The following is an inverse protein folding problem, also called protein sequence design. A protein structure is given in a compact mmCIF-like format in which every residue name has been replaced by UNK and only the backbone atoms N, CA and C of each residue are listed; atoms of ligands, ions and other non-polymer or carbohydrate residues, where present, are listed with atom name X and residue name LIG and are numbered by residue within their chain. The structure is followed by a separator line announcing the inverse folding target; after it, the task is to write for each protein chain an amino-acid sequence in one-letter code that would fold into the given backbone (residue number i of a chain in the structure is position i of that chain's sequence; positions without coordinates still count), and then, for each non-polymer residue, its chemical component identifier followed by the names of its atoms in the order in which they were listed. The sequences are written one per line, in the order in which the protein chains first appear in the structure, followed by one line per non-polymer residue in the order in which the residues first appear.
data_IF_271745966467
#
_entry.id   IF_271745966467
#
_cell.length_a   1.000
_cell.length_b   1.000
_cell.length_c   1.000
_cell.angle_alpha   90.00
_cell.angle_beta   90.00
_cell.angle_gamma   90.00
#
_symmetry.space_group_name_H-M   'P 1'
#
loop_
_entity.id
_entity.type
_entity.pdbx_description
1 polymer ?
#
# COMPACT_ATOMS: atom_id res chain seq x y z
N UNK A 1 -9.44 -18.96 -41.09
CA UNK A 1 -8.93 -17.97 -40.04
C UNK A 1 -9.06 -18.65 -39.00
N UNK A 2 -8.09 -18.82 -38.54
CA UNK A 2 -7.12 -19.30 -36.69
C UNK A 2 -7.53 -18.28 -36.05
N UNK A 3 -8.10 -18.38 -34.68
CA UNK A 3 -8.88 -16.93 -33.97
C UNK A 3 -7.36 -17.25 -32.47
N UNK A 4 -7.18 -16.24 -32.76
CA UNK A 4 -5.78 -15.86 -31.49
C UNK A 4 -6.53 -14.75 -30.35
N UNK A 5 -7.41 -14.78 -30.65
CA UNK A 5 -8.02 -13.87 -29.23
C UNK A 5 -9.23 -14.18 -29.27
N UNK A 6 -10.10 -14.74 -28.25
CA UNK A 6 -11.54 -14.52 -28.14
C UNK A 6 -11.74 -13.98 -26.40
N UNK A 7 -12.43 -13.09 -26.85
CA UNK A 7 -13.50 -12.98 -25.19
C UNK A 7 -14.93 -12.35 -25.50
N UNK A 8 -15.68 -12.88 -24.34
CA UNK A 8 -16.84 -13.31 -24.31
C UNK A 8 -17.74 -12.54 -23.04
N UNK A 9 -18.34 -11.39 -23.36
CA UNK A 9 -19.28 -11.24 -21.93
C UNK A 9 -20.26 -10.77 -21.86
N UNK A 10 -20.33 -11.84 -20.46
CA UNK A 10 -22.41 -11.77 -20.35
C UNK A 10 -22.27 -10.87 -19.67
N UNK A 11 -23.56 -9.75 -20.08
CA UNK A 11 -24.09 -8.87 -19.33
C UNK A 11 -25.21 -9.59 -18.31
N UNK A 12 -25.81 -8.22 -17.53
CA UNK A 12 -26.57 -8.51 -16.50
C UNK A 12 -27.84 -8.45 -16.93
N UNK A 13 -28.08 -8.40 -18.06
CA UNK A 13 -29.64 -8.62 -18.51
C UNK A 13 -29.49 -9.92 -19.39
N UNK A 14 -28.41 -10.71 -19.19
CA UNK A 14 -28.76 -12.07 -19.81
C UNK A 14 -28.00 -12.30 -20.98
N UNK A 15 -27.55 -10.93 -22.12
CA UNK A 15 -27.12 -10.61 -23.29
C UNK A 15 -25.90 -11.12 -23.37
N UNK A 16 -25.34 -11.30 -24.51
CA UNK A 16 -23.36 -11.24 -24.29
C UNK A 16 -23.07 -10.57 -25.49
N UNK A 17 -21.56 -9.81 -25.17
CA UNK A 17 -21.02 -9.12 -26.39
C UNK A 17 -19.56 -10.07 -26.23
N UNK A 18 -18.86 -10.16 -27.59
CA UNK A 18 -17.70 -10.95 -27.67
C UNK A 18 -17.07 -10.17 -29.14
N UNK A 19 -16.03 -10.39 -29.01
CA UNK A 19 -14.95 -9.86 -29.45
C UNK A 19 -13.89 -11.29 -29.66
N UNK A 20 -13.83 -11.29 -31.07
CA UNK A 20 -12.42 -12.72 -31.58
C UNK A 20 -11.97 -11.44 -32.89
N UNK A 21 -10.70 -12.01 -32.31
CA UNK A 21 -9.27 -11.54 -33.46
C UNK A 21 -8.68 -12.78 -33.88
N UNK A 22 -8.45 -13.05 -35.81
CA UNK A 22 -8.39 -13.76 -36.09
C UNK A 22 -7.23 -13.76 -37.21
N UNK A 23 -6.09 -14.78 -37.15
CA UNK A 23 -5.51 -14.32 -39.26
C UNK A 23 -6.06 -15.24 -39.71
N UNK A 24 -5.37 -14.92 -41.39
CA UNK A 24 -5.80 -16.25 -42.07
C UNK A 24 -4.23 -15.83 -43.18
N UNK A 25 -3.63 -16.89 -43.35
CA UNK A 25 -2.32 -16.60 -43.89
C UNK A 25 -2.51 -16.22 -45.30
N UNK A 26 -1.77 -15.22 -45.78
CA UNK A 26 -1.69 -14.21 -46.85
C UNK A 26 -1.96 -15.16 -48.04
N UNK A 27 -2.71 -15.34 -49.33
CA UNK A 27 -2.57 -15.91 -50.59
C UNK A 27 -2.08 -14.47 -51.51
N UNK A 28 -0.83 -15.14 -51.85
CA UNK A 28 -0.02 -14.65 -52.79
C UNK A 28 -0.73 -14.99 -54.25
N UNK A 29 -0.45 -14.41 -55.29
CA UNK A 29 -0.88 -13.97 -56.74
C UNK A 29 0.14 -13.10 -57.08
N UNK A 30 0.67 -13.32 -58.65
CA UNK A 30 1.73 -12.68 -59.19
C UNK A 30 1.85 -11.09 -58.47
N UNK A 31 2.44 -11.76 -57.46
CA UNK A 31 3.05 -10.90 -56.50
C UNK A 31 2.48 -10.01 -55.58
N UNK A 32 1.08 -9.89 -55.76
CA UNK A 32 0.04 -9.35 -54.76
C UNK A 32 -0.71 -10.10 -53.96
N UNK A 33 -1.15 -9.95 -52.57
CA UNK A 33 -1.49 -9.95 -51.58
C UNK A 33 -3.08 -10.14 -52.30
N UNK A 34 -4.05 -10.91 -52.63
CA UNK A 34 -5.22 -11.64 -52.85
C UNK A 34 -6.12 -11.75 -51.71
N UNK A 35 -5.76 -12.48 -51.23
CA UNK A 35 -6.61 -12.74 -49.92
C UNK A 35 -5.65 -13.20 -48.34
N UNK A 36 -6.19 -13.12 -47.48
CA UNK A 36 -5.55 -13.29 -45.87
C UNK A 36 -5.02 -11.98 -45.47
N UNK A 37 -4.95 -11.57 -43.76
CA UNK A 37 -4.70 -10.86 -43.13
C UNK A 37 -5.63 -10.94 -41.67
N UNK A 38 -5.28 -10.10 -41.18
CA UNK A 38 -5.99 -9.88 -39.98
C UNK A 38 -7.51 -8.97 -39.78
N UNK A 39 -8.03 -9.92 -38.81
CA UNK A 39 -9.64 -9.94 -38.29
C UNK A 39 -9.69 -9.45 -37.48
N UNK A 40 -10.75 -8.36 -37.21
CA UNK A 40 -11.37 -8.44 -36.03
C UNK A 40 -12.53 -8.40 -36.41
N UNK A 41 -13.57 -9.01 -35.05
CA UNK A 41 -14.89 -9.78 -35.61
C UNK A 41 -15.63 -9.19 -34.25
N UNK A 42 -16.25 -8.64 -34.00
CA UNK A 42 -17.12 -7.80 -32.85
C UNK A 42 -19.04 -8.19 -33.14
N UNK A 43 -19.31 -8.76 -32.04
CA UNK A 43 -20.91 -9.17 -32.40
C UNK A 43 -21.46 -9.22 -30.53
N UNK A 44 -22.69 -9.53 -30.76
CA UNK A 44 -23.84 -9.36 -29.66
C UNK A 44 -24.36 -10.60 -30.61
N UNK A 45 -25.44 -10.59 -29.64
CA UNK A 45 -27.10 -11.60 -30.11
C UNK A 45 -27.95 -11.76 -31.25
N UNK A 46 -27.90 -10.29 -31.75
CA UNK A 46 -28.25 -9.89 -32.62
C UNK A 46 -27.46 -9.58 -34.23
N UNK A 47 -26.30 -9.87 -34.19
CA UNK A 47 -25.51 -10.47 -34.90
C UNK A 47 -23.87 -9.52 -34.82
N UNK A 48 -23.38 -9.67 -35.83
CA UNK A 48 -21.80 -9.33 -35.87
C UNK A 48 -21.22 -8.71 -37.17
N UNK A 49 -20.13 -8.10 -36.66
CA UNK A 49 -19.38 -7.48 -37.72
C UNK A 49 -18.14 -7.62 -37.67
N UNK A 50 -17.35 -7.97 -39.01
CA UNK A 50 -16.18 -8.02 -39.01
C UNK A 50 -15.29 -6.89 -40.16
N UNK A 51 -14.14 -6.66 -39.42
CA UNK A 51 -13.15 -5.89 -39.60
C UNK A 51 -11.84 -6.28 -40.51
N UNK A 52 -11.60 -6.21 -41.69
CA UNK A 52 -10.12 -6.82 -42.32
C UNK A 52 -9.22 -5.09 -41.93
N UNK A 53 -8.53 -5.75 -41.38
CA UNK A 53 -7.12 -5.12 -41.16
C UNK A 53 -6.07 -5.23 -41.90
N UNK A 54 -5.65 -4.00 -42.33
CA UNK A 54 -3.95 -4.31 -43.45
C UNK A 54 -3.16 -4.66 -42.43
N UNK A 55 -1.94 -4.87 -42.55
CA UNK A 55 -0.54 -5.10 -42.04
C UNK A 55 -0.19 -4.47 -40.97
N UNK A 56 -0.60 -3.01 -41.88
CA UNK A 56 0.30 -1.87 -41.17
C UNK A 56 -0.81 -1.89 -39.91
N UNK A 57 -1.96 -1.46 -39.66
CA UNK A 57 -3.15 -1.41 -38.81
C UNK A 57 -2.98 -2.24 -38.03
N UNK A 58 -2.98 -3.24 -38.47
CA UNK A 58 -2.75 -4.68 -37.33
C UNK A 58 -1.80 -4.30 -36.33
N UNK A 59 -0.55 -4.10 -36.75
CA UNK A 59 0.95 -3.66 -36.69
C UNK A 59 0.88 -2.84 -35.68
N UNK A 60 0.20 -1.90 -35.95
CA UNK A 60 0.03 -0.40 -34.74
C UNK A 60 -0.96 -0.61 -33.80
N UNK A 61 -1.99 -0.98 -34.08
CA UNK A 61 -2.96 -1.43 -32.86
C UNK A 61 -2.51 -3.01 -32.26
N UNK A 62 -1.58 -3.62 -32.03
CA UNK A 62 -0.44 -4.08 -31.38
C UNK A 62 0.58 -3.77 -30.72
N UNK A 63 0.82 -2.84 -31.20
CA UNK A 63 2.12 -1.69 -30.57
C UNK A 63 1.37 -0.28 -29.36
N UNK A 64 0.08 -0.41 -29.80
CA UNK A 64 -0.33 0.67 -28.98
C UNK A 64 -0.89 -0.31 -27.70
N UNK A 65 -1.48 -1.37 -27.90
CA UNK A 65 -2.23 -2.12 -26.83
C UNK A 65 -0.49 -2.33 -26.16
N UNK A 66 0.07 -2.94 -26.51
CA UNK A 66 1.51 -3.35 -25.48
C UNK A 66 1.96 -2.33 -24.52
N UNK A 67 1.92 -1.30 -25.59
CA UNK A 67 2.47 -0.22 -24.52
C UNK A 67 1.76 0.75 -23.48
N UNK A 68 0.38 0.46 -24.00
CA UNK A 68 -0.40 1.31 -23.10
C UNK A 68 -0.75 0.23 -21.71
N UNK A 69 -0.59 -1.33 -21.89
CA UNK A 69 -0.18 -2.40 -20.75
C UNK A 69 0.78 -2.12 -20.29
N UNK A 70 1.65 -2.05 -20.80
CA UNK A 70 3.48 -1.32 -20.13
C UNK A 70 3.39 -0.10 -18.96
N UNK A 71 2.46 0.69 -19.79
CA UNK A 71 2.03 2.16 -18.93
C UNK A 71 1.35 1.83 -17.63
N UNK A 72 0.00 1.27 -17.93
CA UNK A 72 -0.86 0.61 -17.34
C UNK A 72 -0.16 -0.17 -15.80
N UNK A 73 0.43 -0.85 -16.28
CA UNK A 73 1.33 -2.02 -15.23
C UNK A 73 1.96 -1.30 -14.50
N UNK A 74 2.93 -0.77 -14.96
CA UNK A 74 3.98 0.41 -14.43
C UNK A 74 3.27 1.43 -13.54
N UNK A 75 2.11 1.89 -13.97
CA UNK A 75 1.60 3.06 -13.42
C UNK A 75 0.45 2.15 -11.93
N UNK A 76 0.68 0.56 -11.77
CA UNK A 76 -0.15 -0.03 -10.87
C UNK A 76 1.11 -0.05 -9.97
N UNK A 77 1.77 -0.77 -10.39
CA UNK A 77 3.18 -1.27 -9.76
C UNK A 77 3.73 0.12 -8.77
N UNK A 78 3.88 1.36 -9.72
CA UNK A 78 4.17 2.48 -8.94
C UNK A 78 3.35 2.85 -7.99
N UNK A 79 1.93 2.93 -8.45
CA UNK A 79 0.83 3.16 -7.39
C UNK A 79 0.73 2.00 -5.92
N UNK A 80 1.79 0.66 -6.47
CA UNK A 80 1.24 -0.14 -4.93
C UNK A 80 2.81 0.05 -4.37
N UNK A 81 4.05 0.59 -4.56
CA UNK A 81 4.77 1.22 -4.69
C UNK A 81 4.75 2.49 -3.89
N UNK A 82 4.26 3.45 -4.00
CA UNK A 82 3.37 4.58 -3.59
C UNK A 82 3.04 4.66 -2.31
N UNK A 83 1.57 3.30 -2.37
CA UNK A 83 0.13 3.14 -1.43
C UNK A 83 1.42 2.45 -0.53
N UNK A 84 2.17 1.47 -0.58
CA UNK A 84 3.21 0.84 0.42
C UNK A 84 3.84 2.17 1.20
N UNK A 85 4.69 2.92 0.68
CA UNK A 85 5.84 4.10 1.41
C UNK A 85 4.61 4.75 1.60
N UNK A 86 3.29 5.06 1.89
CA UNK A 86 2.22 6.21 2.08
C UNK A 86 1.73 5.39 3.58
N UNK A 87 1.49 4.28 2.70
CA UNK A 87 1.09 3.12 4.28
C UNK A 87 2.71 2.81 5.61
N UNK A 88 4.02 3.00 5.07
CA UNK A 88 4.85 2.95 6.02
C UNK A 88 5.11 4.34 6.29
N UNK A 89 5.07 5.49 5.27
CA UNK A 89 4.81 6.48 6.45
C UNK A 89 3.54 7.10 7.29
N UNK A 90 2.88 6.69 6.97
CA UNK A 90 1.45 6.86 7.66
C UNK A 90 1.85 5.91 9.29
N UNK A 91 2.00 4.62 8.38
CA UNK A 91 2.60 3.63 10.29
C UNK A 91 3.86 3.78 10.97
N UNK A 92 4.61 4.90 10.62
CA UNK A 92 5.93 5.79 10.85
C UNK A 92 5.30 6.65 11.44
N UNK A 93 4.05 7.61 11.20
CA UNK A 93 3.80 8.47 11.86
C UNK A 93 2.37 7.98 12.77
N UNK A 94 2.17 7.12 13.12
CA UNK A 94 0.91 6.15 13.60
C UNK A 94 2.20 5.94 14.97
N UNK A 95 3.29 5.19 14.44
CA UNK A 95 4.45 4.91 15.59
C UNK A 95 5.10 6.12 16.17
N UNK A 96 5.28 7.13 15.93
CA UNK A 96 5.88 8.57 16.36
C UNK A 96 5.12 9.27 16.99
N UNK A 97 3.73 9.21 16.74
CA UNK A 97 2.80 10.29 17.68
C UNK A 97 2.01 9.33 19.33
N UNK A 98 2.14 8.17 19.09
CA UNK A 98 1.49 7.41 20.46
C UNK A 98 2.41 6.31 20.79
N UNK A 99 3.31 6.31 21.35
CA UNK A 99 3.52 5.55 23.00
C UNK A 99 2.69 5.80 23.62
N UNK A 100 1.04 5.16 24.21
CA UNK A 100 0.66 5.04 25.01
C UNK A 100 1.22 5.23 25.99
N UNK A 101 1.16 6.62 26.23
CA UNK A 101 1.93 6.89 28.07
C UNK A 101 0.97 5.83 28.95
N UNK A 102 1.24 4.68 29.31
CA UNK A 102 1.10 3.58 30.08
C UNK A 102 1.74 3.77 31.65
N UNK A 103 0.95 3.69 32.47
CA UNK A 103 1.43 4.10 33.90
C UNK A 103 2.94 3.02 34.29
N UNK A 104 3.31 1.50 33.43
CA UNK A 104 4.63 1.31 33.59
C UNK A 104 5.35 1.74 32.90
N UNK A 105 5.46 1.91 31.60
CA UNK A 105 6.53 2.94 30.64
C UNK A 105 6.82 4.43 31.60
N UNK A 106 6.10 5.32 32.16
CA UNK A 106 5.79 6.03 33.11
C UNK A 106 7.17 5.61 34.24
N UNK A 107 6.17 5.06 34.89
CA UNK A 107 7.11 4.19 36.08
C UNK A 107 8.96 3.72 35.84
N UNK A 108 8.97 3.30 34.19
CA UNK A 108 9.79 2.65 34.59
C UNK A 108 11.14 3.97 34.01
N UNK A 109 10.36 5.26 33.06
CA UNK A 109 11.27 6.11 32.51
C UNK A 109 11.95 6.78 34.32
N UNK A 110 10.49 7.25 35.18
CA UNK A 110 10.82 7.69 36.39
C UNK A 110 12.13 7.03 37.22
N UNK A 111 12.26 5.65 36.90
CA UNK A 111 13.16 5.00 37.58
C UNK A 111 14.71 5.18 37.60
N UNK A 112 14.17 5.23 35.81
CA UNK A 112 15.42 5.16 34.83
C UNK A 112 16.16 7.08 34.87
N UNK A 113 15.38 7.59 34.58
CA UNK A 113 15.95 8.83 35.57
C UNK A 113 16.71 9.19 36.68
N UNK A 114 15.66 8.68 37.99
CA UNK A 114 16.45 8.44 39.04
C UNK A 114 18.30 7.71 38.94
N UNK A 115 18.05 7.13 38.84
CA UNK A 115 19.43 6.07 38.31
C UNK A 115 20.26 7.08 37.67
N UNK A 116 20.12 7.66 37.00
CA UNK A 116 20.77 8.66 35.69
C UNK A 116 21.49 9.71 36.56
N UNK A 117 20.68 9.93 37.36
CA UNK A 117 21.18 11.10 38.58
C UNK A 117 21.79 11.22 40.16
N UNK A 118 21.81 9.88 40.50
CA UNK A 118 22.13 9.38 41.23
C UNK A 118 21.35 9.05 42.51
N UNK A 119 20.45 8.54 42.55
CA UNK A 119 18.65 8.21 42.71
C UNK A 119 18.04 9.03 43.65
N UNK A 120 17.89 9.89 43.65
CA UNK A 120 17.57 11.02 44.18
C UNK A 120 17.26 12.38 43.88
N UNK A 121 15.88 13.08 43.34
CA UNK A 121 15.04 14.39 42.77
C UNK A 121 14.41 14.55 43.50
N UNK A 122 13.51 15.64 42.72
CA UNK A 122 12.51 16.38 43.36
C UNK A 122 11.54 16.41 42.34
N UNK A 123 10.31 16.63 42.55
CA UNK A 123 8.84 16.80 41.96
C UNK A 123 8.88 17.88 40.83
N UNK A 124 9.81 18.96 40.65
CA UNK A 124 9.94 19.71 40.09
C UNK A 124 11.13 19.74 39.01
N UNK A 125 11.74 18.99 39.34
CA UNK A 125 13.13 18.21 38.12
C UNK A 125 12.55 17.50 37.47
N UNK A 126 11.68 16.55 37.95
CA UNK A 126 10.82 15.20 37.36
C UNK A 126 10.34 16.27 36.39
N UNK A 127 8.99 17.16 36.99
CA UNK A 127 8.14 17.93 35.88
C UNK A 127 8.85 18.24 34.98
N UNK A 128 10.16 19.00 35.27
CA UNK A 128 10.86 20.04 34.22
C UNK A 128 12.09 19.06 32.94
N UNK A 129 11.67 17.73 33.46
CA UNK A 129 13.08 16.76 32.33
C UNK A 129 11.90 15.56 32.08
N UNK A 130 11.35 15.33 32.39
CA UNK A 130 10.09 14.28 31.95
C UNK A 130 8.70 14.55 31.86
N UNK A 131 8.22 15.77 32.42
CA UNK A 131 6.71 16.66 32.23
C UNK A 131 6.09 16.54 33.28
N UNK A 132 4.92 17.15 33.10
CA UNK A 132 3.30 16.79 34.42
C UNK A 132 3.23 15.96 34.55
N UNK A 133 2.80 15.39 33.55
CA UNK A 133 2.42 13.73 33.50
C UNK A 133 3.14 12.46 34.61
N UNK A 134 4.38 13.04 34.84
CA UNK A 134 5.14 11.87 35.31
C UNK A 134 5.28 12.38 36.95
N UNK A 135 5.41 13.97 36.70
CA UNK A 135 5.28 14.38 37.78
C UNK A 135 3.95 14.03 38.94
N UNK A 136 3.03 14.08 38.18
CA UNK A 136 1.60 13.64 38.36
C UNK A 136 1.89 12.18 38.97
N UNK A 137 2.09 11.23 38.48
CA UNK A 137 2.12 9.79 38.30
C UNK A 137 2.87 9.46 39.80
N UNK A 138 3.92 10.35 39.34
CA UNK A 138 4.98 9.99 41.19
C UNK A 138 3.79 10.69 42.46
N UNK A 139 2.88 11.19 42.04
CA UNK A 139 2.30 12.10 43.60
C UNK A 139 1.10 10.62 44.08
N UNK A 140 1.16 9.71 42.70
CA UNK A 140 -0.03 8.43 43.25
C UNK A 140 0.78 7.04 43.40
N UNK A 141 -0.02 6.40 44.23
CA UNK A 141 0.34 5.21 44.41
C UNK A 141 1.15 4.49 42.90
N UNK A 142 2.73 4.38 43.04
CA UNK A 142 3.64 3.56 42.53
C UNK A 142 3.27 2.17 42.70
N UNK A 143 3.12 1.07 41.51
CA UNK A 143 3.13 -0.11 41.49
C UNK A 143 4.35 -0.83 42.02
N UNK A 144 5.47 -0.48 41.34
CA UNK A 144 7.17 -0.67 41.66
C UNK A 144 7.00 0.24 43.05
N UNK A 145 7.39 -0.39 44.40
CA UNK A 145 7.27 0.36 45.18
C UNK A 145 9.11 0.28 45.52
N UNK A 146 9.70 0.52 44.48
CA UNK A 146 11.57 1.08 44.50
C UNK A 146 11.09 2.74 44.37
N UNK A 147 10.00 3.61 44.49
CA UNK A 147 10.26 4.57 44.86
C UNK A 147 9.61 5.25 45.86
N UNK A 148 10.36 6.14 47.01
CA UNK A 148 9.56 6.89 48.13
C UNK A 148 9.70 8.00 47.68
N UNK A 149 8.28 9.01 48.24
CA UNK A 149 8.74 10.48 48.28
C UNK A 149 8.76 10.77 49.83
N UNK A 150 9.55 11.46 50.55
CA UNK A 150 10.07 12.26 51.67
C UNK A 150 10.17 13.56 51.90
N UNK A 151 9.29 14.30 52.50
CA UNK A 151 9.75 15.46 52.52
C UNK A 151 9.99 16.43 51.34
N UNK A 152 8.77 16.45 49.94
CA UNK A 152 9.27 17.06 48.99
C UNK A 152 10.51 16.34 47.95
N UNK A 153 11.08 15.29 48.28
CA UNK A 153 12.03 14.33 47.47
C UNK A 153 11.49 13.18 46.87
N UNK A 154 11.67 12.81 46.02
CA UNK A 154 11.69 11.45 45.17
C UNK A 154 12.76 10.64 45.44
N UNK A 155 12.95 9.47 45.92
CA UNK A 155 13.92 8.82 46.26
C UNK A 155 13.83 7.41 45.87
N UNK A 156 15.19 6.62 44.72
CA UNK A 156 14.90 5.03 44.35
C UNK A 156 15.72 4.65 45.70
N UNK A 157 14.68 3.89 46.31
CA UNK A 157 15.00 2.68 47.03
C UNK A 157 15.90 1.66 46.86
N UNK A 158 17.09 1.71 47.27
CA UNK A 158 17.86 0.47 47.17
C UNK A 158 17.54 -0.56 47.43
N UNK A 159 16.74 -1.59 46.67
CA UNK A 159 16.29 -2.98 46.66
C UNK A 159 17.84 -3.36 46.72
N UNK A 160 17.67 -4.39 47.51
CA UNK A 160 19.03 -5.66 47.75
C UNK A 160 19.68 -6.30 46.69
#
# INVERSE_FOLDING_TARGET
MAIIVRKVHKRDDGTTVWIRVGDSSPIIKDGSVIDGGFFIRIGDDSGDKMIRLSDQEALDIAYRIIETYRRHVRTFAKLDELSYEQYKRTKRAENEEEEELTPELMEREIINFLRDIGGESTLEEIRSALGEEYAAYVRGPMKDKKVKIEGGKVKLLKGE
#
